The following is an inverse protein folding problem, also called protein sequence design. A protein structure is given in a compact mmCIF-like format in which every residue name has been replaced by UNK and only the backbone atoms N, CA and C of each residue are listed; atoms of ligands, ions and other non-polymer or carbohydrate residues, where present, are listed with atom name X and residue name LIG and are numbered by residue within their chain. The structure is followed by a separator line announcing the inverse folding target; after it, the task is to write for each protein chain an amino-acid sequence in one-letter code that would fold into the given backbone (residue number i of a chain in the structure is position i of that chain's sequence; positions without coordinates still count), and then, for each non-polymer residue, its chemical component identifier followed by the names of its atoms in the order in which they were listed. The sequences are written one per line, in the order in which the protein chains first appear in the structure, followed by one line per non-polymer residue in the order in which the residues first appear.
data_IF_149538252896
#
_entry.id   IF_149538252896
#
_cell.length_a   1.000
_cell.length_b   1.000
_cell.length_c   1.000
_cell.angle_alpha   90.00
_cell.angle_beta   90.00
_cell.angle_gamma   90.00
#
_symmetry.space_group_name_H-M   'P 1'
#
loop_
_entity.id
_entity.type
_entity.pdbx_description
1 polymer ?
#
# COMPACT_ATOMS: atom_id res chain seq x y z
N UNK A 1 40.63 -2.16 -29.47
CA UNK A 1 39.62 -2.16 -30.07
C UNK A 1 38.68 -3.89 -29.57
N UNK A 2 39.45 -4.64 -29.47
CA UNK A 2 39.10 -6.09 -28.54
C UNK A 2 37.93 -5.70 -27.12
N UNK A 3 39.01 -4.61 -26.76
CA UNK A 3 38.04 -4.60 -25.26
C UNK A 3 37.02 -3.55 -25.61
N UNK A 4 36.66 -2.42 -26.68
CA UNK A 4 35.64 -1.93 -26.82
C UNK A 4 34.75 -2.83 -27.29
N UNK A 5 34.58 -3.22 -28.12
CA UNK A 5 33.52 -4.54 -28.62
C UNK A 5 33.44 -5.65 -27.97
N UNK A 6 33.76 -6.13 -26.84
CA UNK A 6 33.69 -6.95 -26.08
C UNK A 6 32.32 -6.29 -24.90
N UNK A 7 32.78 -4.82 -24.49
CA UNK A 7 32.23 -3.86 -23.72
C UNK A 7 30.76 -3.71 -23.87
N UNK A 8 30.71 -3.47 -25.42
CA UNK A 8 29.05 -3.29 -26.40
C UNK A 8 28.24 -4.44 -26.18
N UNK A 9 29.21 -5.69 -26.11
CA UNK A 9 28.21 -6.96 -26.69
C UNK A 9 27.95 -6.90 -25.28
N UNK A 10 28.48 -6.81 -24.41
CA UNK A 10 28.01 -7.23 -22.90
C UNK A 10 27.12 -6.19 -22.29
N UNK A 11 26.79 -4.79 -22.63
CA UNK A 11 26.53 -3.97 -22.30
C UNK A 11 24.89 -3.82 -23.11
N UNK A 12 24.75 -4.47 -24.46
CA UNK A 12 24.15 -4.14 -25.00
C UNK A 12 23.28 -6.13 -24.80
N UNK A 13 23.96 -6.84 -24.35
CA UNK A 13 23.32 -7.87 -23.72
C UNK A 13 22.49 -7.74 -21.91
N UNK A 14 23.14 -6.94 -21.62
CA UNK A 14 22.93 -6.85 -19.73
C UNK A 14 21.37 -5.98 -20.53
N UNK A 15 21.31 -4.75 -21.20
CA UNK A 15 20.13 -3.85 -21.99
C UNK A 15 18.90 -4.82 -22.15
N UNK A 16 19.18 -5.62 -23.19
CA UNK A 16 18.44 -6.64 -23.88
C UNK A 16 18.02 -7.89 -22.86
N UNK A 17 18.78 -8.08 -21.73
CA UNK A 17 18.24 -8.78 -20.86
C UNK A 17 17.62 -8.37 -19.39
N UNK A 18 17.33 -7.09 -19.46
CA UNK A 18 16.64 -5.91 -18.48
C UNK A 18 15.61 -6.10 -19.66
N UNK A 19 15.35 -5.77 -20.66
CA UNK A 19 14.21 -5.81 -21.76
C UNK A 19 13.43 -6.97 -21.77
N UNK A 20 14.68 -8.48 -21.70
CA UNK A 20 13.23 -9.55 -22.21
C UNK A 20 12.91 -9.21 -20.54
N UNK A 21 13.65 -9.48 -19.43
CA UNK A 21 12.65 -9.49 -18.25
C UNK A 21 12.17 -8.66 -18.24
N UNK A 22 10.76 -8.24 -18.50
CA UNK A 22 9.50 -8.36 -17.87
C UNK A 22 9.46 -8.86 -16.78
N UNK A 23 9.95 -8.42 -15.50
CA UNK A 23 9.59 -9.20 -14.17
C UNK A 23 8.55 -8.99 -13.65
N UNK A 24 7.36 -9.99 -13.91
CA UNK A 24 6.08 -9.89 -13.52
C UNK A 24 6.12 -9.19 -11.84
N UNK A 25 5.40 -8.36 -12.15
CA UNK A 25 5.26 -7.70 -10.46
C UNK A 25 4.60 -8.39 -9.89
N UNK A 26 5.32 -8.43 -8.65
CA UNK A 26 4.64 -9.61 -7.50
C UNK A 26 3.11 -9.05 -6.92
N UNK A 27 2.26 -9.98 -7.65
CA UNK A 27 0.69 -9.41 -6.97
C UNK A 27 -0.07 -10.47 -6.16
N UNK A 28 -0.72 -10.39 -5.17
CA UNK A 28 -1.37 -10.80 -4.61
C UNK A 28 -2.85 -10.71 -3.91
N UNK A 29 -4.02 -11.44 -3.71
CA UNK A 29 -5.27 -11.66 -3.02
C UNK A 29 -5.07 -11.17 -1.63
N UNK A 30 -6.08 -9.94 -1.79
CA UNK A 30 -5.71 -9.40 -0.05
C UNK A 30 -7.09 -9.31 0.17
N UNK A 31 -7.86 -9.85 1.75
CA UNK A 31 -8.64 -8.98 2.56
C UNK A 31 -8.43 -8.51 3.31
N UNK A 32 -9.25 -7.16 3.26
CA UNK A 32 -9.06 -5.93 4.47
C UNK A 32 -10.31 -6.40 5.49
N UNK A 33 -9.86 -6.23 6.78
CA UNK A 33 -11.52 -6.69 7.60
C UNK A 33 -11.29 -5.44 8.57
N UNK A 34 -12.74 -4.71 9.03
CA UNK A 34 -12.68 -3.79 9.41
C UNK A 34 -14.45 -4.20 10.19
N UNK A 35 -14.56 -3.92 11.76
CA UNK A 35 -15.52 -4.11 11.71
C UNK A 35 -16.23 -5.86 11.47
N UNK A 36 -17.18 -5.66 11.12
CA UNK A 36 -18.09 -7.09 10.64
C UNK A 36 -17.63 -6.87 9.05
N UNK A 37 -17.59 -6.06 8.42
CA UNK A 37 -17.26 -5.98 7.19
C UNK A 37 -15.82 -6.26 6.31
N UNK A 38 -15.96 -6.70 5.34
CA UNK A 38 -15.21 -7.27 4.62
C UNK A 38 -14.40 -6.77 3.16
N UNK A 39 -13.68 -6.52 2.53
CA UNK A 39 -13.21 -6.13 1.03
C UNK A 39 -11.97 -6.52 0.64
N UNK A 40 -11.86 -7.59 -0.84
CA UNK A 40 -11.24 -8.29 -1.10
C UNK A 40 -10.68 -7.21 -2.41
N UNK A 41 -9.01 -7.54 -2.55
CA UNK A 41 -8.41 -6.63 -3.55
C UNK A 41 -7.81 -7.02 -4.03
N UNK A 42 -7.03 -6.43 -4.82
CA UNK A 42 -5.78 -6.92 -5.93
C UNK A 42 -4.43 -6.22 -5.10
N UNK A 43 -3.39 -6.71 -4.12
CA UNK A 43 -2.47 -6.01 -3.93
C UNK A 43 -1.22 -6.32 -4.59
N UNK A 44 -0.18 -5.44 -4.54
CA UNK A 44 0.86 -5.08 -4.90
C UNK A 44 2.08 -5.03 -4.18
N UNK A 45 2.73 -6.44 -4.55
CA UNK A 45 3.79 -6.42 -3.19
C UNK A 45 4.88 -5.45 -3.77
N UNK A 46 5.43 -4.24 -3.01
CA UNK A 46 5.97 -3.59 -3.61
C UNK A 46 7.36 -3.05 -2.34
N UNK A 47 8.72 -3.84 -2.87
CA UNK A 47 9.84 -3.73 -2.54
C UNK A 47 10.63 -2.13 -1.82
N UNK A 48 9.71 -1.22 -2.81
CA UNK A 48 10.35 0.16 -2.22
C UNK A 48 9.69 0.48 -1.38
N UNK A 49 8.19 0.03 -0.62
CA UNK A 49 7.79 0.90 0.30
C UNK A 49 8.33 0.86 1.41
N UNK A 50 8.81 1.26 2.51
CA UNK A 50 9.65 1.51 3.26
C UNK A 50 9.26 1.97 4.56
N UNK A 51 7.62 2.73 3.98
CA UNK A 51 6.58 3.56 5.14
C UNK A 51 6.50 2.16 6.43
N UNK A 52 6.67 3.82 7.81
CA UNK A 52 6.35 2.62 9.08
C UNK A 52 6.09 3.67 9.73
N UNK A 53 4.64 3.35 10.34
CA UNK A 53 3.94 4.07 11.65
C UNK A 53 4.88 4.45 12.58
N UNK A 54 5.02 5.74 12.67
CA UNK A 54 5.60 6.27 13.81
C UNK A 54 5.28 5.97 15.01
N UNK A 55 3.92 5.31 15.32
CA UNK A 55 2.96 5.42 17.03
C UNK A 55 3.36 4.00 17.28
N UNK A 56 3.15 3.04 15.99
CA UNK A 56 2.93 1.47 16.39
C UNK A 56 4.21 1.35 15.56
N UNK A 57 5.21 1.25 15.22
CA UNK A 57 6.49 0.99 14.36
C UNK A 57 5.52 -0.49 13.39
N UNK A 58 4.66 -0.04 13.13
CA UNK A 58 3.76 -1.48 12.50
C UNK A 58 4.59 -0.52 10.95
N UNK A 59 4.66 -1.95 9.83
CA UNK A 59 4.90 -1.17 8.24
C UNK A 59 3.59 -0.86 8.17
N UNK A 60 3.27 -0.14 6.87
CA UNK A 60 2.67 0.62 6.10
C UNK A 60 1.98 -0.06 5.15
N UNK A 61 0.89 -0.53 5.03
CA UNK A 61 0.57 -0.57 3.69
C UNK A 61 -0.52 0.29 3.17
N UNK A 62 -0.60 0.64 1.52
CA UNK A 62 -1.42 2.02 1.17
C UNK A 62 -2.48 1.55 0.24
N UNK A 63 -3.30 2.20 0.55
CA UNK A 63 -5.05 0.96 0.20
C UNK A 63 -5.60 2.28 -0.43
N UNK A 64 -6.06 2.18 -1.86
CA UNK A 64 -7.32 3.52 -2.04
C UNK A 64 -8.75 3.73 -1.24
N UNK A 65 -8.76 5.31 -1.03
CA UNK A 65 -9.48 5.36 0.04
C UNK A 65 -10.69 5.12 -0.03
N UNK A 66 -11.55 4.82 -1.03
CA UNK A 66 -12.26 4.62 -2.13
C UNK A 66 -12.80 3.08 -1.19
N UNK A 67 -11.88 2.28 -1.45
CA UNK A 67 -12.45 1.02 -1.39
C UNK A 67 -12.17 0.71 0.24
N UNK A 68 -11.71 1.59 0.84
CA UNK A 68 -12.15 1.25 2.71
C UNK A 68 -13.34 2.17 2.52
N UNK A 69 -13.82 2.83 1.93
CA UNK A 69 -15.01 3.18 2.47
C UNK A 69 -16.07 2.87 2.27
N UNK A 70 -15.51 1.93 1.16
CA UNK A 70 -17.06 0.46 0.36
C UNK A 70 -16.98 -0.16 1.81
N UNK A 71 -16.75 -0.10 3.17
CA UNK A 71 -16.57 -1.37 3.90
C UNK A 71 -17.38 -0.56 5.53
N UNK A 72 -17.22 1.19 5.09
CA UNK A 72 -17.87 1.77 6.36
C UNK A 72 -19.10 2.09 6.38
N UNK A 73 -19.50 2.01 7.52
CA UNK A 73 -20.87 2.95 7.59
C UNK A 73 -20.64 4.34 6.95
N UNK A 74 -22.17 5.19 6.75
CA UNK A 74 -22.14 6.30 6.10
C UNK A 74 -21.25 7.19 7.45
N UNK A 75 -21.57 7.32 8.60
CA UNK A 75 -21.24 8.13 9.95
C UNK A 75 -19.41 8.16 9.83
N UNK A 76 -19.12 7.01 9.22
CA UNK A 76 -17.70 6.67 9.96
C UNK A 76 -16.75 7.08 8.63
N UNK A 77 -17.60 7.15 7.14
CA UNK A 77 -17.39 7.71 6.45
C UNK A 77 -17.23 8.84 5.99
N UNK A 78 -18.07 9.97 6.70
CA UNK A 78 -17.87 11.08 6.85
C UNK A 78 -17.21 11.63 7.22
N UNK A 79 -17.07 11.04 8.54
CA UNK A 79 -15.83 11.41 9.66
C UNK A 79 -14.94 11.20 9.09
N UNK A 80 -14.23 9.87 8.15
CA UNK A 80 -13.11 9.63 8.01
C UNK A 80 -12.30 10.60 6.52
N UNK A 81 -14.00 11.01 5.92
CA UNK A 81 -13.29 11.84 4.58
C UNK A 81 -12.83 13.53 5.04
N UNK A 82 -13.56 13.78 6.15
CA UNK A 82 -13.38 15.10 7.24
C UNK A 82 -11.97 14.96 7.45
N UNK A 83 -11.88 13.75 8.20
CA UNK A 83 -10.34 13.70 8.68
C UNK A 83 -9.11 13.42 7.22
N UNK A 84 -9.47 12.43 6.60
CA UNK A 84 -8.16 13.07 5.33
C UNK A 84 -8.56 14.18 4.67
N UNK A 85 -8.91 15.12 5.01
CA UNK A 85 -9.05 16.50 4.24
C UNK A 85 -8.41 17.59 5.09
N UNK A 86 -8.42 17.22 6.49
CA UNK A 86 -7.71 18.04 7.40
C UNK A 86 -8.64 18.80 8.12
N UNK A 87 -9.88 18.64 8.71
CA UNK A 87 -11.46 19.29 8.60
C UNK A 87 -11.53 18.75 9.82
N UNK A 88 -12.45 19.69 10.99
CA UNK A 88 -12.86 19.04 12.12
C UNK A 88 -13.87 17.80 11.85
N UNK A 89 -12.98 16.69 12.21
CA UNK A 89 -13.50 15.70 12.19
C UNK A 89 -14.63 15.02 13.44
N UNK A 90 -15.59 13.99 13.07
CA UNK A 90 -16.06 13.51 14.25
C UNK A 90 -15.34 12.28 14.95
N UNK A 91 -14.36 12.76 15.87
CA UNK A 91 -12.98 11.79 16.22
C UNK A 91 -13.56 10.33 16.52
N UNK A 92 -15.30 10.22 17.51
CA UNK A 92 -15.40 9.29 18.43
C UNK A 92 -15.85 8.02 16.77
N UNK A 93 -16.62 8.51 15.52
CA UNK A 93 -17.16 7.43 15.03
C UNK A 93 -15.84 6.77 14.24
N UNK A 94 -15.05 7.42 14.46
CA UNK A 94 -13.63 6.78 13.75
C UNK A 94 -12.63 6.68 14.62
N UNK A 95 -12.85 6.58 15.81
CA UNK A 95 -11.98 6.23 17.28
C UNK A 95 -11.26 5.37 17.48
N UNK A 96 -12.15 4.26 17.06
CA UNK A 96 -11.90 2.48 16.70
C UNK A 96 -10.60 2.28 16.18
N UNK A 97 -10.69 3.57 14.65
CA UNK A 97 -9.79 2.87 13.80
C UNK A 97 -8.42 3.38 14.27
N UNK A 98 -8.29 4.38 15.19
CA UNK A 98 -7.03 5.33 15.83
C UNK A 98 -6.12 6.15 14.47
N UNK A 99 -7.10 7.01 14.11
CA UNK A 99 -6.65 7.93 12.33
C UNK A 99 -5.23 8.11 13.16
N UNK A 100 -5.01 8.95 12.34
CA UNK A 100 -3.42 9.74 12.45
C UNK A 100 -2.88 10.16 11.31
N UNK A 101 -2.13 10.79 11.03
CA UNK A 101 -1.40 11.22 9.91
C UNK A 101 0.06 10.97 10.00
N UNK A 102 0.31 10.41 8.54
CA UNK A 102 1.89 9.97 8.27
C UNK A 102 2.64 10.67 7.61
N UNK A 103 3.91 11.39 7.68
CA UNK A 103 4.90 12.26 6.57
C UNK A 103 5.51 11.21 6.14
N UNK A 104 5.36 11.16 4.69
CA UNK A 104 6.20 10.66 3.80
C UNK A 104 6.51 11.16 2.76
N UNK A 105 7.77 10.77 2.09
CA UNK A 105 8.69 11.70 1.05
C UNK A 105 8.20 10.07 0.25
N UNK A 106 7.86 10.52 -1.16
CA UNK A 106 7.70 9.76 -2.91
C UNK A 106 8.74 10.39 -3.64
N UNK A 107 9.32 9.53 -4.24
CA UNK A 107 10.25 10.17 -5.31
C UNK A 107 9.29 11.05 -6.61
N UNK A 108 9.96 12.06 -6.61
CA UNK A 108 9.29 13.02 -7.76
C UNK A 108 7.89 14.26 -6.67
N UNK A 109 7.56 13.93 -5.92
CA UNK A 109 6.63 14.60 -4.81
C UNK A 109 7.54 15.34 -3.78
N UNK A 110 7.13 16.43 -3.25
CA UNK A 110 6.93 16.84 -2.39
C UNK A 110 7.10 16.06 -0.85
N UNK A 111 7.30 16.62 0.44
CA UNK A 111 6.95 16.07 1.98
C UNK A 111 5.39 16.01 1.76
N UNK A 112 5.01 15.02 1.82
CA UNK A 112 3.45 14.64 1.56
C UNK A 112 2.92 13.90 3.17
N UNK A 113 1.66 14.03 3.17
CA UNK A 113 0.86 13.64 4.54
C UNK A 113 -0.20 12.27 3.88
N UNK A 114 -0.59 11.30 4.59
CA UNK A 114 -0.72 10.41 4.30
C UNK A 114 -1.37 9.98 6.00
N UNK A 115 -3.24 10.04 5.56
CA UNK A 115 -3.64 9.65 6.21
C UNK A 115 -3.52 8.04 7.06
N UNK A 116 -3.56 7.67 7.90
CA UNK A 116 -3.20 6.36 8.26
C UNK A 116 -3.94 5.79 8.80
N UNK A 117 -4.87 4.56 9.07
CA UNK A 117 -5.90 4.23 10.00
C UNK A 117 -5.13 2.42 10.54
N UNK A 118 -5.84 1.81 11.23
CA UNK A 118 -5.76 0.69 11.68
C UNK A 118 -6.93 -0.28 11.97
N UNK A 119 -6.66 -1.03 10.90
CA UNK A 119 -7.65 -1.62 10.39
C UNK A 119 -7.97 -3.35 11.57
N UNK A 120 -8.90 -3.88 11.73
CA UNK A 120 -9.06 -5.22 12.28
C UNK A 120 -7.84 -6.63 12.27
N UNK A 121 -7.93 -6.81 10.45
CA UNK A 121 -6.86 -7.83 10.05
C UNK A 121 -6.76 -7.29 8.96
N UNK A 122 -5.45 -8.05 8.47
CA UNK A 122 -5.18 -8.01 6.87
C UNK A 122 -4.77 -9.67 6.34
N UNK A 123 -5.28 -10.15 5.61
CA UNK A 123 -4.91 -11.60 5.22
C UNK A 123 -4.48 -11.38 4.10
N UNK A 124 -3.63 -11.69 3.21
CA UNK A 124 -2.37 -11.97 2.56
C UNK A 124 -1.81 -13.37 1.93
N UNK A 125 -2.71 -13.56 0.87
CA UNK A 125 -2.43 -14.71 -0.18
C UNK A 125 -1.44 -14.92 -1.44
N UNK A 126 -0.19 -14.84 -0.69
CA UNK A 126 1.01 -14.94 -1.71
C UNK A 126 2.39 -16.44 -2.19
N UNK A 127 2.08 -16.59 -3.49
CA UNK A 127 2.86 -18.12 -3.62
C UNK A 127 2.72 -19.23 -2.63
N UNK A 128 0.84 -19.43 -2.77
CA UNK A 128 0.27 -20.18 -1.92
C UNK A 128 0.20 -20.04 -0.65
N UNK A 129 0.98 -19.47 -0.03
CA UNK A 129 0.91 -19.02 1.28
C UNK A 129 -0.31 -17.73 1.88
N UNK A 130 -0.46 -18.19 3.39
CA UNK A 130 -1.89 -17.12 3.85
C UNK A 130 -1.14 -16.66 5.10
N UNK A 131 -0.81 -15.37 5.00
CA UNK A 131 -0.04 -14.70 5.71
C UNK A 131 -1.62 -13.84 6.27
N UNK A 132 -1.74 -13.80 8.10
CA UNK A 132 -2.70 -13.12 8.74
C UNK A 132 -1.71 -11.94 9.48
N UNK A 133 -2.37 -10.46 9.23
CA UNK A 133 -1.84 -9.47 10.42
C UNK A 133 -2.68 -8.73 11.00
N UNK A 134 -2.87 -8.93 12.24
CA UNK A 134 -3.27 -8.18 13.41
C UNK A 134 -3.35 -6.60 13.73
N UNK A 135 -4.43 -6.06 13.30
CA UNK A 135 -4.36 -4.86 13.51
C UNK A 135 -3.23 -3.94 12.94
N UNK A 136 -3.39 -4.17 11.24
CA UNK A 136 -2.19 -3.74 10.42
C UNK A 136 -2.95 -2.19 10.05
N UNK A 137 -1.49 -1.14 9.94
CA UNK A 137 -1.45 0.45 9.55
C UNK A 137 -1.61 0.16 8.06
N UNK A 138 -2.83 1.37 7.75
CA UNK A 138 -3.24 1.24 5.91
C UNK A 138 -2.85 2.70 5.98
N UNK A 139 -2.60 3.07 5.33
CA UNK A 139 -2.37 4.57 4.42
C UNK A 139 -3.21 4.47 3.43
N UNK A 140 -4.16 5.72 3.65
CA UNK A 140 -5.44 5.88 2.79
C UNK A 140 -4.70 6.90 1.91
N UNK A 141 -4.57 6.46 0.48
CA UNK A 141 -4.80 7.19 -1.03
C UNK A 141 -6.00 7.72 -1.24
N UNK A 142 -5.87 9.29 -1.44
CA UNK A 142 -6.29 9.94 -2.14
C UNK A 142 -6.42 9.62 -3.89
N UNK A 143 -5.83 9.45 -4.44
CA UNK A 143 -5.00 9.18 -5.98
C UNK A 143 -5.19 7.74 -6.33
N UNK A 144 -5.58 7.06 -7.85
CA UNK A 144 -5.49 6.15 -7.86
C UNK A 144 -4.00 5.62 -7.78
N UNK A 145 -3.73 4.22 -7.22
CA UNK A 145 -2.91 3.41 -7.67
C UNK A 145 -2.05 2.78 -8.68
N UNK A 146 -3.25 2.58 -9.54
CA UNK A 146 -2.98 2.19 -10.75
C UNK A 146 -3.53 2.43 -12.23
N UNK A 147 -3.29 3.02 -12.98
CA UNK A 147 -3.81 3.74 -14.09
C UNK A 147 -4.83 2.77 -14.62
N UNK A 148 -4.55 1.42 -14.65
CA UNK A 148 -5.48 0.50 -15.27
C UNK A 148 -6.20 -0.55 -14.48
N UNK A 149 -6.09 -0.31 -12.84
CA UNK A 149 -6.67 -0.45 -11.80
C UNK A 149 -6.01 -2.28 -11.74
N UNK A 150 -4.65 -2.35 -11.88
CA UNK A 150 -4.21 -3.71 -11.96
C UNK A 150 -4.34 -4.10 -10.30
N UNK A 151 -4.26 -2.74 -9.32
CA UNK A 151 -3.74 -3.11 -8.11
C UNK A 151 -4.35 -2.22 -7.19
N UNK A 152 -5.09 -2.41 -5.91
CA UNK A 152 -5.61 -1.06 -5.16
C UNK A 152 -5.01 -1.13 -4.21
N UNK A 153 -4.02 -1.97 -3.63
CA UNK A 153 -3.31 -2.13 -2.81
C UNK A 153 -2.02 -2.01 -2.62
N UNK A 154 -0.85 -1.31 -2.02
CA UNK A 154 0.59 -1.21 -1.54
C UNK A 154 0.79 -2.00 -0.52
N UNK A 155 1.40 -3.51 -0.75
CA UNK A 155 1.85 -4.53 0.38
C UNK A 155 3.34 -3.79 0.85
N UNK A 156 3.59 -3.67 1.93
CA UNK A 156 4.84 -3.44 2.36
C UNK A 156 5.59 -5.07 2.26
N UNK A 157 6.89 -4.99 1.78
CA UNK A 157 7.84 -6.37 1.73
C UNK A 157 7.82 -6.71 3.39
N UNK A 158 8.05 -5.92 4.34
CA UNK A 158 8.29 -5.95 5.66
C UNK A 158 7.36 -6.87 6.35
N UNK A 159 5.54 -6.78 5.65
CA UNK A 159 4.77 -7.67 6.26
C UNK A 159 5.34 -8.99 6.18
N UNK A 160 5.69 -9.55 4.91
CA UNK A 160 6.37 -11.41 4.72
C UNK A 160 7.07 -11.38 6.12
N UNK A 161 7.96 -10.91 6.09
CA UNK A 161 9.16 -10.76 7.23
C UNK A 161 8.47 -11.23 8.59
N UNK A 162 7.22 -11.42 9.30
CA UNK A 162 6.94 -10.95 10.21
C UNK A 162 6.37 -12.55 11.02
#
# INVERSE_FOLDING_TARGET
TITFTAYWILNTGIRLFKYLKGKAVPRCRVILESGEQKVELKGLLDTGNCLRDMDTGKPVCVMEKNRFFSILEKKQQEALDKFCRMENAGEEEIRSMNPRYLPYTALGCERGLLPVITADRLEIFFEGRKISVPQPAIGLSGTSLSPYKNFEMIISPKILES
#
